data_IF_289600557437
#
_entry.id   IF_289600557437
#
_cell.length_a   1.000
_cell.length_b   1.000
_cell.length_c   1.000
_cell.angle_alpha   90.00
_cell.angle_beta   90.00
_cell.angle_gamma   90.00
#
_symmetry.space_group_name_H-M   'P 1'
#
loop_
_entity.id
_entity.type
_entity.pdbx_description
1 polymer ?
#
# COMPACT_ATOMS: atom_id res chain seq x y z
N UNK A 1 -23.94 10.23 -16.58
CA UNK A 1 -24.22 9.06 -15.63
C UNK A 1 -23.05 8.70 -15.57
N UNK A 2 -22.11 8.35 -14.22
CA UNK A 2 -21.00 7.65 -14.24
C UNK A 2 -21.74 6.20 -13.09
N UNK A 3 -21.41 5.22 -13.74
CA UNK A 3 -21.74 4.11 -13.09
C UNK A 3 -20.74 3.04 -12.49
N UNK A 4 -20.83 2.97 -11.15
CA UNK A 4 -20.09 2.45 -10.20
C UNK A 4 -19.71 0.76 -10.33
N UNK A 5 -18.85 0.58 -11.45
CA UNK A 5 -18.62 -1.12 -11.02
C UNK A 5 -18.84 -1.90 -9.92
N UNK A 6 -18.39 -1.72 -9.12
CA UNK A 6 -18.23 -2.36 -7.18
C UNK A 6 -20.01 -2.11 -6.83
N UNK A 7 -20.88 -1.24 -7.07
CA UNK A 7 -22.13 -1.18 -6.51
C UNK A 7 -22.84 -0.86 -7.53
N UNK A 8 -22.82 -0.59 -8.68
CA UNK A 8 -24.04 -0.77 -9.55
C UNK A 8 -24.79 0.88 -9.44
N UNK A 9 -24.22 1.59 -8.30
CA UNK A 9 -24.98 2.80 -8.37
C UNK A 9 -24.93 3.74 -9.35
N UNK A 10 -25.46 4.57 -10.26
CA UNK A 10 -25.40 5.54 -10.72
C UNK A 10 -24.96 6.94 -10.36
N UNK A 11 -24.16 8.22 -11.09
CA UNK A 11 -23.63 9.39 -9.80
C UNK A 11 -23.88 10.23 -11.18
N UNK A 12 -24.11 11.23 -10.80
CA UNK A 12 -24.30 12.42 -11.82
C UNK A 12 -22.94 13.37 -11.73
N UNK A 13 -22.28 13.41 -12.46
CA UNK A 13 -20.92 14.10 -12.96
C UNK A 13 -20.69 15.60 -11.53
N UNK A 14 -22.22 16.32 -11.88
CA UNK A 14 -21.86 17.70 -11.11
C UNK A 14 -22.35 17.25 -9.43
N UNK A 15 -22.56 15.74 -9.14
CA UNK A 15 -22.73 15.53 -7.40
C UNK A 15 -21.12 15.01 -6.90
N UNK A 16 -20.40 14.44 -8.06
CA UNK A 16 -19.07 14.27 -7.46
C UNK A 16 -18.18 15.45 -7.13
N UNK A 17 -17.74 15.73 -6.14
CA UNK A 17 -16.39 16.30 -5.56
C UNK A 17 -15.63 16.65 -6.49
N UNK A 18 -15.34 17.88 -6.40
CA UNK A 18 -14.47 18.82 -7.64
C UNK A 18 -12.85 17.75 -7.67
N UNK A 19 -12.47 16.68 -6.79
CA UNK A 19 -11.30 16.20 -7.17
C UNK A 19 -11.89 15.06 -7.03
N UNK A 20 -12.86 14.29 -7.59
CA UNK A 20 -13.23 13.32 -8.22
C UNK A 20 -12.89 12.57 -9.55
N UNK A 21 -12.32 11.85 -10.17
CA UNK A 21 -12.11 11.60 -11.47
C UNK A 21 -13.17 11.23 -12.08
N UNK A 22 -13.58 11.98 -13.22
CA UNK A 22 -15.33 12.00 -13.96
C UNK A 22 -14.40 11.15 -15.37
N UNK A 23 -13.28 11.20 -15.54
CA UNK A 23 -12.97 10.41 -16.67
C UNK A 23 -12.33 8.78 -15.95
N UNK A 24 -12.42 8.32 -16.14
CA UNK A 24 -11.75 6.72 -15.99
C UNK A 24 -10.78 6.45 -16.69
N UNK A 25 -9.72 6.80 -16.11
CA UNK A 25 -8.04 6.26 -16.48
C UNK A 25 -7.91 4.92 -16.44
N UNK A 26 -7.25 4.41 -17.62
CA UNK A 26 -6.92 3.05 -17.80
C UNK A 26 -7.49 2.33 -19.48
N UNK A 27 -6.72 1.67 -19.28
CA UNK A 27 -7.33 0.36 -21.04
C UNK A 27 -8.48 0.16 -20.81
N UNK A 28 -9.15 0.10 -19.33
CA UNK A 28 -10.39 -0.64 -19.19
C UNK A 28 -11.62 -0.12 -18.38
N UNK A 29 -11.77 0.78 -19.09
CA UNK A 29 -13.01 1.68 -18.72
C UNK A 29 -14.07 2.07 -17.36
N UNK A 30 -12.86 1.73 -16.29
CA UNK A 30 -13.17 0.99 -14.83
C UNK A 30 -13.51 2.14 -14.03
N UNK A 31 -14.56 2.47 -13.29
CA UNK A 31 -15.10 3.60 -12.51
C UNK A 31 -15.50 3.18 -11.31
N UNK A 32 -14.48 3.56 -10.03
CA UNK A 32 -15.10 3.21 -8.89
C UNK A 32 -15.69 4.73 -8.26
N UNK A 33 -16.87 4.40 -7.21
CA UNK A 33 -17.22 5.59 -6.49
C UNK A 33 -16.69 5.39 -5.52
N UNK A 34 -16.59 7.16 -4.99
CA UNK A 34 -15.62 7.00 -3.37
C UNK A 34 -16.43 6.10 -2.26
N UNK A 35 -17.54 6.03 -2.13
CA UNK A 35 -17.99 5.11 -1.42
C UNK A 35 -17.21 3.50 -0.89
N UNK A 36 -16.99 3.18 -2.49
CA UNK A 36 -16.65 1.41 -2.95
C UNK A 36 -14.98 1.90 -2.91
N UNK A 37 -14.51 2.88 -3.18
CA UNK A 37 -13.20 2.80 -3.47
C UNK A 37 -12.42 2.70 -2.24
N UNK A 38 -11.57 1.81 -1.87
CA UNK A 38 -10.95 1.95 -0.75
C UNK A 38 -9.56 1.14 -1.38
N UNK A 39 -8.14 1.45 -0.50
CA UNK A 39 -6.92 1.21 -0.49
C UNK A 39 -6.89 -0.31 0.04
N UNK A 40 -6.66 -1.09 -0.62
CA UNK A 40 -6.08 -2.55 -0.25
C UNK A 40 -5.19 -2.43 0.57
N UNK A 41 -4.46 -1.76 0.30
CA UNK A 41 -2.75 -2.15 1.60
C UNK A 41 -3.07 -0.79 3.03
N UNK A 42 -3.46 -0.20 2.89
CA UNK A 42 -3.45 0.65 4.05
C UNK A 42 -5.34 0.95 4.29
N UNK A 43 -6.21 0.59 3.79
CA UNK A 43 -7.36 0.78 4.15
C UNK A 43 -8.30 1.90 3.87
N UNK A 44 -7.40 3.26 3.53
CA UNK A 44 -7.83 4.45 3.39
C UNK A 44 -8.55 4.55 2.12
N UNK A 45 -10.23 5.26 2.57
CA UNK A 45 -11.13 5.75 1.62
C UNK A 45 -11.32 6.97 0.75
N UNK A 46 -9.66 7.56 0.86
CA UNK A 46 -9.38 8.75 -0.18
C UNK A 46 -8.18 7.92 -0.73
N UNK A 47 -8.27 8.61 -2.17
CA UNK A 47 -6.65 8.75 -3.08
C UNK A 47 -5.80 9.17 -2.09
N UNK A 48 -5.86 10.25 -1.54
CA UNK A 48 -4.38 10.43 -0.21
C UNK A 48 -5.01 11.97 0.12
N UNK A 49 -3.97 12.34 1.22
CA UNK A 49 -4.56 13.71 1.98
C UNK A 49 -4.63 15.04 0.99
N UNK A 50 -3.51 14.54 0.11
CA UNK A 50 -3.81 15.88 -1.50
C UNK A 50 -4.68 16.24 -1.88
N UNK A 51 -5.77 17.33 -2.32
CA UNK A 51 -6.72 17.57 -3.51
C UNK A 51 -6.34 16.85 -4.40
N UNK A 52 -4.80 17.04 -4.71
CA UNK A 52 -4.76 16.40 -6.68
C UNK A 52 -4.41 15.14 -6.12
N UNK A 53 -4.64 14.09 -5.47
CA UNK A 53 -3.90 12.56 -5.22
C UNK A 53 -5.24 12.44 -5.91
N UNK A 54 -4.74 11.18 -6.76
CA UNK A 54 -5.21 10.25 -7.80
C UNK A 54 -5.36 8.91 -7.72
N UNK A 55 -6.32 7.85 -7.31
CA UNK A 55 -6.53 6.59 -6.91
C UNK A 55 -5.50 6.01 -8.50
N UNK A 56 -4.53 4.72 -7.72
CA UNK A 56 -3.55 4.22 -8.60
C UNK A 56 -4.12 2.59 -8.55
N UNK A 57 -3.48 2.10 -9.50
CA UNK A 57 -3.64 0.71 -10.38
C UNK A 57 -5.06 0.25 -10.29
N UNK A 58 -6.18 0.81 -11.08
CA UNK A 58 -7.24 0.77 -11.03
C UNK A 58 -8.52 0.91 -9.90
N UNK A 59 -8.00 1.96 -8.98
CA UNK A 59 -9.11 2.05 -7.50
C UNK A 59 -8.30 1.34 -6.63
N UNK A 60 -7.46 0.38 -6.66
CA UNK A 60 -7.00 -0.24 -5.72
C UNK A 60 -5.77 0.16 -4.59
N UNK A 61 -5.39 1.30 -5.30
CA UNK A 61 -4.44 1.90 -4.06
C UNK A 61 -4.61 3.43 -4.30
N UNK A 62 -4.49 3.54 -2.72
CA UNK A 62 -4.41 5.27 -2.83
C UNK A 62 -2.85 5.75 -3.50
N UNK A 63 -2.85 6.89 -3.90
CA UNK A 63 -1.57 7.53 -4.48
C UNK A 63 -0.67 7.20 -3.65
N UNK A 64 0.11 7.64 -2.36
CA UNK A 64 0.97 6.85 -1.71
C UNK A 64 1.32 5.46 -2.21
N UNK A 65 0.18 4.22 -1.58
CA UNK A 65 0.57 3.05 -1.48
C UNK A 65 1.01 2.38 -2.73
N UNK A 66 0.49 3.21 -3.78
CA UNK A 66 0.88 2.75 -5.52
C UNK A 66 2.14 3.07 -5.50
N UNK A 67 2.84 4.82 -5.03
CA UNK A 67 3.49 5.33 -4.99
C UNK A 67 5.01 4.06 -4.68
N UNK A 68 4.60 3.58 -3.08
CA UNK A 68 5.62 2.99 -2.24
C UNK A 68 5.46 1.72 -2.89
N UNK A 69 4.18 1.29 -3.18
CA UNK A 69 4.34 -0.23 -4.12
C UNK A 69 5.51 -0.01 -5.44
N UNK A 70 5.12 0.84 -6.64
CA UNK A 70 6.08 0.62 -7.60
C UNK A 70 7.69 1.10 -7.33
N UNK A 71 7.77 1.81 -5.86
CA UNK A 71 9.64 1.83 -5.37
C UNK A 71 9.89 0.37 -4.51
N UNK A 72 9.03 -0.59 -4.74
CA UNK A 72 9.37 -1.38 -4.00
C UNK A 72 9.15 -1.79 -1.81
N UNK A 73 8.84 -0.07 -1.91
CA UNK A 73 8.68 0.16 0.02
C UNK A 73 7.10 -0.52 0.18
N UNK A 74 7.36 -2.18 0.18
CA UNK A 74 5.98 -2.72 0.64
C UNK A 74 6.27 -4.11 1.61
N UNK A 75 5.97 -4.45 2.63
CA UNK A 75 6.22 -5.57 3.00
C UNK A 75 5.90 -7.07 2.49
N UNK A 76 6.53 -7.66 2.04
CA UNK A 76 5.87 -8.68 1.33
C UNK A 76 5.38 -10.06 1.56
N UNK A 77 4.99 -9.69 3.09
CA UNK A 77 4.23 -10.49 4.14
C UNK A 77 2.54 -10.11 4.23
N UNK A 78 2.25 -9.17 4.42
CA UNK A 78 1.51 -8.31 4.49
C UNK A 78 0.89 -7.37 3.70
N UNK A 79 2.04 -7.46 2.70
CA UNK A 79 1.47 -6.39 1.29
C UNK A 79 1.37 -5.00 2.00
N UNK A 80 1.44 -4.74 3.04
CA UNK A 80 1.68 -3.05 4.00
C UNK A 80 2.78 -2.32 3.18
N UNK A 81 2.42 -1.15 2.95
CA UNK A 81 3.19 -0.36 2.35
C UNK A 81 3.65 0.39 3.72
N UNK A 82 4.81 0.69 3.77
CA UNK A 82 5.58 1.54 4.64
C UNK A 82 6.26 3.01 3.89
N UNK A 83 6.60 3.78 4.66
CA UNK A 83 7.25 5.48 4.26
C UNK A 83 8.39 5.35 4.68
N UNK A 84 9.39 5.86 4.11
CA UNK A 84 10.80 5.93 4.65
C UNK A 84 11.29 6.34 5.96
N UNK A 85 9.94 7.35 6.27
CA UNK A 85 10.12 7.94 7.53
C UNK A 85 9.30 6.87 9.08
N UNK A 86 8.91 5.29 8.38
CA UNK A 86 7.95 5.15 9.31
C UNK A 86 9.10 4.39 9.97
N UNK A 87 10.02 4.81 11.11
CA UNK A 87 11.07 4.39 11.90
C UNK A 87 10.45 3.98 13.46
N UNK A 88 9.18 3.80 13.26
CA UNK A 88 8.13 3.24 14.78
C UNK A 88 7.78 2.04 14.33
N UNK A 89 7.76 1.76 12.95
CA UNK A 89 7.64 0.16 12.53
C UNK A 89 8.83 -0.39 13.09
N UNK A 90 8.76 -1.44 13.69
CA UNK A 90 9.97 -2.40 13.75
C UNK A 90 10.17 -3.29 12.55
N UNK A 91 11.08 -3.30 11.66
CA UNK A 91 11.28 -3.99 10.31
C UNK A 91 12.60 -4.60 10.33
N UNK A 92 12.78 -5.29 9.40
CA UNK A 92 14.23 -6.00 8.97
C UNK A 92 14.30 -6.13 7.84
N UNK A 93 15.15 -5.54 7.09
CA UNK A 93 15.95 -5.51 5.70
C UNK A 93 16.69 -7.22 5.66
N UNK A 94 15.13 -7.79 4.39
CA UNK A 94 16.32 -9.20 3.66
C UNK A 94 17.35 -8.98 2.67
N UNK A 95 18.05 -9.70 2.93
CA UNK A 95 19.50 -9.91 1.98
C UNK A 95 18.85 -10.32 0.75
N UNK A 96 17.88 -11.66 0.91
CA UNK A 96 17.69 -12.04 -0.70
C UNK A 96 17.20 -11.02 -1.92
N UNK A 97 15.65 -10.88 -1.14
CA UNK A 97 14.72 -10.45 -1.84
C UNK A 97 15.07 -8.47 -1.83
N UNK A 98 16.01 -8.14 -1.01
CA UNK A 98 15.89 -6.64 -0.85
C UNK A 98 14.75 -5.36 0.01
N UNK A 99 13.56 -6.66 0.45
CA UNK A 99 12.64 -6.06 1.07
C UNK A 99 12.82 -5.51 2.35
N UNK A 100 12.02 -4.83 2.81
CA UNK A 100 11.89 -4.47 4.70
C UNK A 100 10.70 -5.37 4.82
N UNK A 101 10.99 -6.31 5.98
CA UNK A 101 10.34 -7.34 6.44
C UNK A 101 9.74 -6.50 7.75
N UNK A 102 8.56 -6.52 8.25
CA UNK A 102 7.67 -6.36 9.43
C UNK A 102 8.24 -7.23 10.54
N UNK A 103 8.76 -6.76 11.78
CA UNK A 103 8.98 -8.11 12.76
C UNK A 103 8.00 -9.02 13.19
N UNK A 104 7.39 -8.35 13.25
CA UNK A 104 5.80 -9.35 13.18
C UNK A 104 5.30 -10.24 12.29
N UNK A 105 5.30 -9.95 11.37
CA UNK A 105 5.27 -10.53 10.18
C UNK A 105 6.02 -12.09 10.07
N UNK A 106 7.52 -11.52 10.66
CA UNK A 106 8.12 -12.90 10.88
C UNK A 106 8.03 -13.33 12.13
N UNK A 107 6.98 -13.49 13.11
CA UNK A 107 6.78 -13.39 14.26
C UNK A 107 7.70 -13.57 15.17
N UNK A 108 8.88 -12.68 15.26
CA UNK A 108 10.09 -11.81 15.88
C UNK A 108 9.35 -11.10 16.59
N UNK A 109 9.88 -11.31 17.98
CA UNK A 109 9.04 -10.40 19.00
C UNK A 109 9.76 -9.24 19.55
N UNK A 110 9.58 -8.38 20.77
CA UNK A 110 10.12 -7.38 20.37
C UNK A 110 11.96 -7.18 21.31
N UNK A 111 11.79 -8.54 21.54
CA UNK A 111 13.29 -8.95 23.17
C UNK A 111 13.94 -9.52 21.92
N UNK A 112 13.49 -9.97 20.52
CA UNK A 112 14.23 -10.96 19.96
C UNK A 112 14.53 -9.69 18.45
N UNK A 113 13.59 -9.15 18.35
CA UNK A 113 14.07 -7.43 17.03
C UNK A 113 15.28 -7.37 18.03
N UNK A 114 15.78 -6.39 19.12
CA UNK A 114 16.64 -5.65 19.74
C UNK A 114 17.60 -6.51 19.66
N UNK A 115 17.92 -7.78 20.01
CA UNK A 115 18.85 -9.07 19.85
C UNK A 115 19.27 -8.68 18.08
N UNK A 116 18.64 -8.93 17.19
CA UNK A 116 19.12 -9.24 15.83
C UNK A 116 19.38 -7.68 15.38
N UNK A 117 19.12 -6.60 15.86
CA UNK A 117 19.14 -5.32 15.16
C UNK A 117 20.32 -5.28 15.51
N UNK A 118 21.28 -5.21 16.56
CA UNK A 118 22.17 -5.37 17.22
C UNK A 118 23.58 -6.42 17.16
N UNK A 119 22.97 -7.20 15.99
CA UNK A 119 24.33 -8.09 15.42
C UNK A 119 24.90 -7.43 14.04
N UNK A 120 26.00 -7.67 13.89
CA UNK A 120 26.76 -6.52 12.97
C UNK A 120 26.37 -7.05 11.49
N UNK A 121 26.32 -6.04 10.61
CA UNK A 121 26.10 -6.25 9.29
C UNK A 121 26.64 -7.47 8.62
N UNK A 122 27.55 -7.90 8.97
CA UNK A 122 28.68 -9.15 8.70
C UNK A 122 27.32 -10.60 8.41
N UNK A 123 26.23 -10.49 9.48
CA UNK A 123 25.01 -11.43 9.63
C UNK A 123 24.24 -11.10 8.93
N UNK A 124 23.41 -11.97 7.57
CA UNK A 124 22.38 -11.18 6.76
C UNK A 124 21.35 -12.34 7.21
N UNK A 125 20.26 -11.18 7.38
CA UNK A 125 18.94 -11.30 7.41
C UNK A 125 18.33 -11.94 6.16
N UNK A 126 17.59 -13.19 6.22
CA UNK A 126 16.85 -13.69 5.24
C UNK A 126 15.13 -13.82 5.91
N UNK A 127 14.28 -13.25 5.12
CA UNK A 127 12.91 -13.18 5.15
C UNK A 127 12.46 -14.92 5.05
N UNK A 128 11.04 -15.11 5.93
CA UNK A 128 10.75 -16.42 5.83
C UNK A 128 10.22 -16.57 4.74
N UNK A 129 9.85 -15.62 3.75
CA UNK A 129 9.46 -16.31 2.01
C UNK A 129 10.83 -16.87 1.40
N UNK A 130 11.78 -15.91 1.42
CA UNK A 130 13.09 -16.25 0.76
C UNK A 130 13.95 -17.51 1.36
N UNK A 131 13.33 -17.71 2.88
CA UNK A 131 14.03 -19.09 3.46
C UNK A 131 13.13 -20.50 2.72
N UNK A 132 12.22 -20.33 1.60
CA UNK A 132 11.04 -21.55 1.69
C UNK A 132 11.74 -22.21 0.21
#
# INVERSE_FOLDING_TARGET
LLMCDKCQRGYHVDCLGPSYPVVPEGSEDTWICGRCAQCKLCGSKSAGEDPEAVWMHEFTHCYDCGTAWDNGNYCPICEKCYSDNDFDSKMMHCNDCQHWVHASCQNINPDEYECLSDLPDSIPFVCKLCCQ
#
